data_IF_595917257296
#
_entry.id   IF_595917257296
#
_cell.length_a   1.000
_cell.length_b   1.000
_cell.length_c   1.000
_cell.angle_alpha   90.00
_cell.angle_beta   90.00
_cell.angle_gamma   90.00
#
_symmetry.space_group_name_H-M   'P 1'
#
loop_
_entity.id
_entity.type
_entity.pdbx_description
1 polymer ?
#
# COMPACT_ATOMS: atom_id res chain seq x y z
N UNK A 1 -8.85 -15.92 -6.64
CA UNK A 1 -9.08 -14.71 -7.90
C UNK A 1 -9.43 -13.79 -7.57
N UNK A 2 -10.91 -13.59 -7.11
CA UNK A 2 -11.77 -12.68 -7.12
C UNK A 2 -11.24 -11.48 -6.22
N UNK A 3 -10.63 -11.59 -4.72
CA UNK A 3 -10.29 -10.63 -3.78
C UNK A 3 -8.97 -9.61 -4.42
N UNK A 4 -8.06 -10.28 -5.04
CA UNK A 4 -6.42 -9.17 -5.98
C UNK A 4 -7.56 -8.27 -6.89
N UNK A 5 -8.35 -9.03 -7.31
CA UNK A 5 -8.96 -8.38 -8.83
C UNK A 5 -9.64 -6.82 -7.83
N UNK A 6 -10.58 -7.27 -6.76
CA UNK A 6 -11.62 -6.54 -6.57
C UNK A 6 -10.67 -5.18 -5.84
N UNK A 7 -9.62 -5.86 -4.69
CA UNK A 7 -8.80 -5.08 -4.60
C UNK A 7 -8.17 -3.91 -5.42
N UNK A 8 -7.92 -4.04 -6.60
CA UNK A 8 -6.82 -3.38 -7.41
C UNK A 8 -8.05 -2.05 -8.05
N UNK A 9 -9.16 -3.08 -7.97
CA UNK A 9 -10.24 -2.30 -9.49
C UNK A 9 -10.79 -1.07 -7.90
N UNK A 10 -10.57 -1.16 -6.96
CA UNK A 10 -11.30 -0.31 -5.44
C UNK A 10 -10.22 0.44 -5.56
N UNK A 11 -9.07 -0.11 -5.53
CA UNK A 11 -7.96 1.05 -4.77
C UNK A 11 -7.76 2.15 -5.93
N UNK A 12 -7.68 1.38 -7.57
CA UNK A 12 -7.33 2.38 -8.83
C UNK A 12 -8.30 3.21 -8.53
N UNK A 13 -9.82 3.41 -8.20
CA UNK A 13 -10.78 4.09 -8.49
C UNK A 13 -10.98 5.00 -7.13
N UNK A 14 -10.01 4.71 -5.92
CA UNK A 14 -9.99 6.01 -4.98
C UNK A 14 -9.21 6.38 -5.25
N UNK A 15 -8.10 6.14 -6.23
CA UNK A 15 -6.79 7.21 -6.20
C UNK A 15 -7.10 7.73 -7.27
N UNK A 16 -8.13 7.83 -8.21
CA UNK A 16 -8.17 8.04 -9.90
C UNK A 16 -8.17 9.59 -9.70
N UNK A 17 -8.42 10.47 -8.47
CA UNK A 17 -8.17 11.80 -8.17
C UNK A 17 -6.84 12.10 -7.79
N UNK A 18 -5.59 11.23 -8.20
CA UNK A 18 -4.09 11.80 -8.39
C UNK A 18 -3.83 12.62 -7.55
N UNK A 19 -3.91 12.40 -5.85
CA UNK A 19 -3.74 12.87 -5.35
C UNK A 19 -2.57 11.81 -4.49
N UNK A 20 -1.46 12.18 -3.42
CA UNK A 20 -0.46 10.72 -2.82
C UNK A 20 -1.51 10.14 -1.98
N UNK A 21 -1.94 10.51 -1.27
CA UNK A 21 -3.44 10.00 -0.39
C UNK A 21 -4.72 9.96 -0.59
N UNK A 22 -5.17 9.22 -0.01
CA UNK A 22 -6.83 8.59 -0.29
C UNK A 22 -7.48 9.74 -0.03
N UNK A 23 -7.49 10.66 0.69
CA UNK A 23 -8.47 11.16 1.30
C UNK A 23 -8.07 12.81 1.40
N UNK A 24 -6.68 13.14 0.36
CA UNK A 24 -6.02 14.65 0.42
C UNK A 24 -5.27 14.21 1.60
N UNK A 25 -5.21 14.33 2.80
CA UNK A 25 -4.40 14.59 3.54
C UNK A 25 -4.32 12.88 3.83
N UNK A 26 -2.92 12.68 4.65
CA UNK A 26 -2.87 11.04 5.37
C UNK A 26 -3.64 10.67 6.11
N UNK A 27 -4.04 9.41 5.89
CA UNK A 27 -4.69 8.96 7.34
C UNK A 27 -4.49 7.15 7.35
N UNK A 28 -4.40 6.94 8.39
CA UNK A 28 -4.50 5.61 8.47
C UNK A 28 -4.77 4.77 7.57
N UNK A 29 -5.85 4.70 7.09
CA UNK A 29 -6.35 3.88 5.40
C UNK A 29 -5.21 3.95 4.80
N UNK A 30 -4.01 4.76 4.40
CA UNK A 30 -3.03 4.51 3.62
C UNK A 30 -2.16 3.93 3.66
N UNK A 31 -2.24 3.79 4.85
CA UNK A 31 -0.93 2.28 5.90
C UNK A 31 -1.83 1.08 5.44
N UNK A 32 -2.67 0.82 5.83
CA UNK A 32 -3.45 0.01 5.75
C UNK A 32 -3.41 -0.67 4.33
N UNK A 33 -3.72 0.49 3.14
CA UNK A 33 -4.26 0.25 1.62
C UNK A 33 -2.33 -0.24 1.30
N UNK A 34 -1.38 0.45 1.76
CA UNK A 34 0.01 0.29 1.30
C UNK A 34 -0.12 -1.51 1.68
N UNK A 35 -0.03 -1.61 2.41
CA UNK A 35 0.12 -2.72 3.19
C UNK A 35 -0.38 -4.02 2.51
N UNK A 36 -1.82 -3.81 2.18
CA UNK A 36 -2.51 -5.14 1.17
C UNK A 36 -1.71 -4.94 -0.05
N UNK A 37 -1.37 -4.13 -0.56
CA UNK A 37 -1.28 -3.88 -1.67
C UNK A 37 0.50 -4.53 -1.83
N UNK A 38 1.55 -4.29 -1.60
CA UNK A 38 2.30 -4.66 -0.64
C UNK A 38 2.40 -6.42 -1.07
N UNK A 39 1.32 -6.72 0.10
CA UNK A 39 1.29 -8.31 -0.32
C UNK A 39 1.51 -8.81 -1.71
N UNK A 40 0.57 -8.10 -2.24
CA UNK A 40 0.45 -8.41 -3.94
C UNK A 40 1.94 -8.72 -4.54
N UNK A 41 2.45 -7.28 -4.40
CA UNK A 41 3.90 -6.74 -4.98
C UNK A 41 4.85 -7.93 -4.50
N UNK A 42 5.43 -7.98 -3.01
CA UNK A 42 6.07 -8.48 -2.78
C UNK A 42 6.10 -10.04 -2.63
N UNK A 43 4.76 -10.64 -3.50
CA UNK A 43 4.23 -11.94 -3.96
C UNK A 43 4.72 -11.82 -5.35
N UNK A 44 4.82 -10.95 -5.61
CA UNK A 44 4.89 -10.94 -7.24
C UNK A 44 3.76 -10.86 -8.58
N UNK A 45 2.59 -10.71 -7.75
CA UNK A 45 1.23 -10.33 -8.68
C UNK A 45 1.30 -9.05 -9.31
N UNK A 46 1.08 -9.33 -10.05
CA UNK A 46 0.82 -8.35 -11.29
C UNK A 46 -0.27 -7.30 -10.59
N UNK A 47 0.13 -5.78 -10.33
CA UNK A 47 -0.28 -4.83 -9.76
C UNK A 47 -0.21 -3.29 -10.82
N UNK A 48 -1.41 -2.91 -11.10
CA UNK A 48 -0.94 -1.50 -12.42
C UNK A 48 -0.19 -0.60 -11.36
N UNK A 49 1.06 -0.08 -12.23
CA UNK A 49 2.46 1.04 -11.81
C UNK A 49 1.48 1.68 -10.95
N UNK A 50 0.78 2.67 -10.87
CA UNK A 50 -0.25 3.48 -10.28
C UNK A 50 -0.49 3.12 -8.94
N UNK A 51 -0.54 2.08 -8.49
CA UNK A 51 -0.69 1.12 -7.14
C UNK A 51 0.43 1.00 -6.26
N UNK A 52 1.24 0.17 -7.36
CA UNK A 52 2.71 -0.02 -6.92
C UNK A 52 3.32 1.64 -6.30
N UNK A 53 3.48 2.52 -7.08
CA UNK A 53 4.00 4.02 -6.53
C UNK A 53 3.80 4.43 -5.31
N UNK A 54 2.42 4.07 -5.39
CA UNK A 54 1.33 4.64 -4.24
C UNK A 54 2.04 3.98 -2.86
N UNK A 55 1.86 2.71 -3.04
CA UNK A 55 2.43 1.84 -1.89
C UNK A 55 3.66 2.08 -1.74
N UNK A 56 4.22 1.78 -2.73
CA UNK A 56 5.95 2.57 -2.15
C UNK A 56 6.29 3.91 -1.62
N UNK A 57 5.36 4.69 -2.00
CA UNK A 57 5.30 6.34 -1.51
C UNK A 57 5.07 6.19 0.32
N UNK A 58 3.68 5.34 0.52
CA UNK A 58 3.26 5.06 1.86
C UNK A 58 3.99 4.60 2.73
N UNK A 59 4.73 3.27 2.20
CA UNK A 59 6.08 2.65 2.55
C UNK A 59 6.84 3.68 3.43
N UNK A 60 7.05 5.02 2.92
CA UNK A 60 8.35 5.53 3.16
C UNK A 60 8.25 6.35 4.40
N UNK A 61 6.76 6.44 4.58
CA UNK A 61 6.47 6.97 6.11
C UNK A 61 7.41 6.63 7.31
N UNK A 62 7.84 7.38 7.87
CA UNK A 62 8.83 6.96 9.37
C UNK A 62 7.94 5.91 10.27
N UNK A 63 6.77 6.29 10.95
CA UNK A 63 5.74 5.40 11.29
C UNK A 63 5.70 3.83 10.59
N UNK A 64 5.40 3.93 9.49
CA UNK A 64 5.63 2.34 8.95
C UNK A 64 6.88 1.59 9.20
N UNK A 65 7.85 2.50 8.50
CA UNK A 65 9.19 2.22 8.76
C UNK A 65 9.82 1.57 9.95
N UNK A 66 9.36 2.34 11.04
CA UNK A 66 9.73 2.26 12.24
C UNK A 66 9.22 0.73 12.91
N UNK A 67 7.46 0.33 12.44
CA UNK A 67 7.02 -0.86 12.63
C UNK A 67 7.59 -2.07 12.17
N UNK A 68 7.91 -1.68 10.72
CA UNK A 68 8.80 -2.61 9.60
C UNK A 68 10.42 -3.30 10.40
N UNK A 69 10.87 -2.34 11.29
CA UNK A 69 12.15 -2.73 12.07
C UNK A 69 12.23 -3.01 13.20
N UNK A 70 10.75 -2.86 13.56
CA UNK A 70 10.84 -3.13 15.04
C UNK A 70 10.45 -4.60 14.58
N UNK A 71 9.39 -5.24 13.80
CA UNK A 71 9.23 -6.20 13.46
C UNK A 71 10.01 -7.51 12.83
N UNK A 72 11.32 -6.47 12.39
CA UNK A 72 12.80 -7.46 12.03
C UNK A 72 13.26 -7.77 12.83
N UNK A 73 13.38 -6.51 14.23
CA UNK A 73 14.09 -7.30 15.32
C UNK A 73 13.79 -7.82 16.01
N UNK A 74 12.25 -8.63 15.72
CA UNK A 74 11.31 -9.94 16.40
C UNK A 74 12.13 -10.84 15.76
N UNK A 75 11.99 -11.26 14.92
CA UNK A 75 12.62 -11.92 13.92
C UNK A 75 14.08 -12.83 14.03
N UNK A 76 14.61 -12.17 14.73
CA UNK A 76 15.98 -12.57 14.81
C UNK A 76 16.56 -13.03 16.68
#
# INVERSE_FOLDING_TARGET
MKARKKLIENATSLLAHGNPNLFGEWCIADADLALMLNRLILNGDEVPQLLVDYAAFQWQRASVQRYVALSAKRAG
#
